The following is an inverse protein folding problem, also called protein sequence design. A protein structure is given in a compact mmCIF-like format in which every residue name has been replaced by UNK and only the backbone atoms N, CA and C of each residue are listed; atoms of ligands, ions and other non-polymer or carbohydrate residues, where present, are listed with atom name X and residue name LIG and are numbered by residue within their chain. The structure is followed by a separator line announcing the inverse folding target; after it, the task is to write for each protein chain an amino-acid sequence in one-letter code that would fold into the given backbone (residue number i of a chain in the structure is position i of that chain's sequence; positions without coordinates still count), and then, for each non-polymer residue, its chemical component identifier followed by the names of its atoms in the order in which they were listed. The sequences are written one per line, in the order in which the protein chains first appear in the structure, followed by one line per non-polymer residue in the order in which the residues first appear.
data_IF_155503633624
#
_entry.id   IF_155503633624
#
_cell.length_a   1.000
_cell.length_b   1.000
_cell.length_c   1.000
_cell.angle_alpha   90.00
_cell.angle_beta   90.00
_cell.angle_gamma   90.00
#
_symmetry.space_group_name_H-M   'P 1'
#
loop_
_entity.id
_entity.type
_entity.pdbx_description
1 polymer ?
#
# COMPACT_ATOMS: atom_id res chain seq x y z
N UNK A 1 -22.20 -11.82 26.73
CA UNK A 1 -20.99 -12.64 26.59
C UNK A 1 -19.69 -12.00 26.36
N UNK A 2 -18.53 -12.35 27.34
CA UNK A 2 -17.28 -11.67 26.90
C UNK A 2 -16.62 -12.50 25.55
N UNK A 3 -16.17 -11.72 24.77
CA UNK A 3 -15.31 -12.53 23.90
C UNK A 3 -14.01 -12.63 24.37
N UNK A 4 -14.17 -13.73 24.72
CA UNK A 4 -12.64 -13.86 25.16
C UNK A 4 -11.71 -14.13 23.96
N UNK A 5 -10.94 -13.61 23.36
CA UNK A 5 -9.31 -13.42 22.65
C UNK A 5 -9.00 -14.92 22.15
N UNK A 6 -9.82 -15.81 21.86
CA UNK A 6 -9.35 -17.22 21.26
C UNK A 6 -8.46 -17.25 20.70
N UNK A 7 -7.17 -17.74 21.15
CA UNK A 7 -6.15 -17.98 20.20
C UNK A 7 -5.97 -18.32 18.82
N UNK A 8 -5.11 -18.39 17.98
CA UNK A 8 -5.22 -19.09 16.71
C UNK A 8 -5.39 -20.89 16.67
N UNK A 9 -5.01 -21.11 17.76
CA UNK A 9 -4.58 -22.51 17.91
C UNK A 9 -6.40 -23.18 18.67
N UNK A 10 -6.84 -21.81 19.27
CA UNK A 10 -7.98 -22.33 19.69
C UNK A 10 -9.72 -22.14 18.86
N UNK A 11 -8.89 -21.55 17.89
CA UNK A 11 -10.31 -21.53 17.06
C UNK A 11 -10.22 -22.65 15.91
N UNK A 12 -8.59 -23.31 15.82
CA UNK A 12 -8.88 -24.28 14.84
C UNK A 12 -9.17 -25.53 15.80
N UNK A 13 -8.98 -25.69 17.13
CA UNK A 13 -9.05 -26.42 17.91
C UNK A 13 -8.17 -27.75 18.20
N UNK A 14 -6.52 -27.14 17.54
CA UNK A 14 -5.29 -27.45 17.67
C UNK A 14 -4.87 -27.60 18.91
N UNK A 15 -3.87 -28.32 19.23
CA UNK A 15 -2.72 -28.19 20.11
C UNK A 15 -1.54 -27.58 19.48
N UNK A 16 -0.80 -26.22 20.52
CA UNK A 16 0.10 -25.76 19.93
C UNK A 16 1.71 -26.22 19.32
N UNK A 17 1.45 -27.58 19.56
CA UNK A 17 2.01 -28.25 19.19
C UNK A 17 1.56 -29.21 17.62
N UNK A 18 0.69 -28.97 17.27
CA UNK A 18 -0.31 -30.12 16.10
C UNK A 18 0.87 -29.50 14.94
N UNK A 19 0.87 -30.78 14.00
CA UNK A 19 1.53 -30.83 13.01
C UNK A 19 0.82 -29.82 11.50
N UNK A 20 1.54 -29.73 10.66
CA UNK A 20 0.61 -29.48 9.58
C UNK A 20 -0.62 -29.98 9.00
N UNK A 21 -0.03 -31.05 9.07
CA UNK A 21 -1.40 -32.18 8.11
C UNK A 21 -2.14 -32.07 9.54
N UNK A 22 -2.16 -31.84 11.02
CA UNK A 22 -3.49 -31.68 11.76
C UNK A 22 -3.62 -30.31 11.43
N UNK A 23 -2.88 -29.62 11.39
CA UNK A 23 -3.48 -27.82 11.09
C UNK A 23 -4.33 -27.95 10.46
N UNK A 24 -3.71 -29.01 8.99
CA UNK A 24 -4.43 -28.70 7.48
C UNK A 24 -6.34 -29.29 7.60
N UNK A 25 -6.46 -30.36 8.60
CA UNK A 25 -7.24 -31.41 8.96
C UNK A 25 -8.47 -30.28 9.72
N UNK A 26 -8.16 -29.74 10.58
CA UNK A 26 -8.43 -29.11 11.12
C UNK A 26 -9.55 -27.30 10.58
N UNK A 27 -8.65 -27.18 9.79
CA UNK A 27 -9.26 -26.01 9.08
C UNK A 27 -10.15 -26.59 7.98
N UNK A 28 -10.15 -27.49 8.13
CA UNK A 28 -11.24 -28.28 6.25
C UNK A 28 -12.35 -28.60 7.59
N UNK A 29 -12.34 -28.90 8.50
CA UNK A 29 -13.66 -29.57 9.40
C UNK A 29 -14.02 -27.75 9.40
N UNK A 30 -13.01 -26.65 10.43
CA UNK A 30 -13.89 -25.69 11.08
C UNK A 30 -14.36 -25.18 10.17
N UNK A 31 -13.80 -24.49 8.69
CA UNK A 31 -14.33 -24.22 7.85
C UNK A 31 -15.46 -24.63 6.75
N UNK A 32 -15.81 -25.50 7.23
CA UNK A 32 -17.15 -25.91 6.25
C UNK A 32 -18.46 -25.78 7.64
N UNK A 33 -17.96 -25.84 8.94
CA UNK A 33 -19.04 -25.40 9.84
C UNK A 33 -19.35 -24.17 9.54
N UNK A 34 -18.22 -23.21 9.83
CA UNK A 34 -17.96 -21.71 9.42
C UNK A 34 -18.74 -21.21 8.35
N UNK A 35 -18.41 -21.72 7.22
CA UNK A 35 -19.23 -21.53 5.92
C UNK A 35 -20.81 -20.87 5.83
N UNK A 36 -21.02 -19.70 5.36
CA UNK A 36 -22.28 -19.22 5.05
C UNK A 36 -23.19 -19.62 4.90
N UNK A 37 -22.75 -20.69 3.24
CA UNK A 37 -23.69 -21.22 2.93
C UNK A 37 -24.43 -23.00 3.45
N UNK A 38 -23.89 -22.36 4.67
CA UNK A 38 -24.12 -24.08 5.44
C UNK A 38 -24.63 -23.25 7.09
N UNK A 39 -25.06 -22.17 7.14
CA UNK A 39 -25.74 -21.26 8.04
C UNK A 39 -24.76 -20.97 9.07
N UNK A 40 -23.12 -20.93 8.64
CA UNK A 40 -22.05 -20.37 9.36
C UNK A 40 -22.07 -18.62 9.23
N UNK A 41 -21.63 -18.37 10.47
CA UNK A 41 -21.03 -16.55 10.43
C UNK A 41 -19.91 -16.41 9.61
N UNK A 42 -20.29 -15.47 8.94
CA UNK A 42 -18.89 -15.00 7.74
C UNK A 42 -17.74 -14.29 8.52
N UNK A 43 -18.01 -13.82 10.09
CA UNK A 43 -17.08 -13.35 10.55
C UNK A 43 -16.03 -14.35 10.93
N UNK A 44 -17.16 -15.44 11.91
CA UNK A 44 -16.41 -16.87 12.28
C UNK A 44 -15.47 -17.34 10.89
N UNK A 45 -15.91 -17.57 9.74
CA UNK A 45 -15.08 -18.20 8.54
C UNK A 45 -14.00 -17.19 8.41
N UNK A 46 -14.01 -16.07 8.80
CA UNK A 46 -12.63 -15.10 8.46
C UNK A 46 -11.66 -15.31 9.43
N UNK A 47 -12.23 -15.93 10.91
CA UNK A 47 -11.44 -15.86 12.14
C UNK A 47 -10.52 -17.30 11.57
N UNK A 48 -11.53 -18.49 11.20
CA UNK A 48 -10.66 -19.50 10.81
C UNK A 48 -9.83 -19.35 9.80
N UNK A 49 -9.80 -18.96 9.25
CA UNK A 49 -9.14 -18.67 7.58
C UNK A 49 -8.03 -18.02 8.37
N UNK A 50 -8.02 -16.79 8.97
CA UNK A 50 -6.60 -16.14 9.37
C UNK A 50 -5.90 -17.22 10.36
N UNK A 51 -6.63 -17.59 11.12
CA UNK A 51 -5.93 -18.77 11.99
C UNK A 51 -5.13 -19.68 11.11
N UNK A 52 -5.74 -20.46 10.16
CA UNK A 52 -5.34 -21.10 9.16
C UNK A 52 -3.66 -20.49 8.40
N UNK A 53 -3.72 -19.44 7.92
CA UNK A 53 -2.76 -18.16 7.54
C UNK A 53 -1.81 -18.89 8.09
N UNK A 54 -1.69 -18.20 9.34
CA UNK A 54 -1.18 -17.71 10.20
C UNK A 54 -0.72 -19.19 10.66
N UNK A 55 -0.88 -20.00 11.10
CA UNK A 55 -0.60 -21.07 11.56
C UNK A 55 0.03 -22.34 10.78
N UNK A 56 0.05 -22.45 9.07
CA UNK A 56 0.38 -23.42 8.21
C UNK A 56 2.00 -22.28 7.72
N UNK A 57 1.99 -21.55 8.02
CA UNK A 57 3.29 -20.63 7.46
C UNK A 57 4.25 -20.99 8.62
N UNK A 58 5.18 -21.74 8.34
CA UNK A 58 6.36 -21.64 9.27
C UNK A 58 6.84 -20.31 10.06
N UNK A 59 7.04 -19.35 9.39
CA UNK A 59 7.48 -17.84 9.72
C UNK A 59 6.58 -17.38 10.21
N UNK A 60 5.63 -17.30 9.77
CA UNK A 60 4.10 -16.44 10.74
C UNK A 60 3.96 -17.28 11.97
N UNK A 61 3.88 -18.86 11.96
CA UNK A 61 3.78 -19.38 12.92
C UNK A 61 4.82 -19.04 14.00
N UNK A 62 5.67 -19.33 13.33
CA UNK A 62 7.03 -18.62 14.73
C UNK A 62 6.60 -17.25 14.86
N UNK A 63 6.26 -16.59 14.67
CA UNK A 63 6.32 -14.97 14.32
C UNK A 63 4.94 -15.05 15.66
N UNK A 64 3.78 -15.37 15.67
CA UNK A 64 2.88 -15.54 16.03
C UNK A 64 3.06 -16.41 17.97
N UNK A 65 3.67 -17.34 17.81
CA UNK A 65 4.15 -18.30 18.29
C UNK A 65 5.09 -17.29 19.71
N UNK A 66 5.58 -16.22 19.61
CA UNK A 66 6.48 -15.51 20.15
C UNK A 66 5.76 -14.63 20.77
N UNK A 67 5.12 -14.02 20.01
CA UNK A 67 3.62 -13.60 20.97
C UNK A 67 2.86 -14.14 21.47
N UNK A 68 2.72 -14.98 21.40
CA UNK A 68 1.95 -15.84 21.80
C UNK A 68 2.04 -16.09 23.11
N UNK A 69 3.28 -16.99 23.51
CA UNK A 69 4.05 -16.83 24.64
C UNK A 69 4.71 -15.77 25.61
N UNK A 70 4.70 -14.80 24.79
CA UNK A 70 4.66 -13.21 25.89
C UNK A 70 3.47 -13.03 26.21
N UNK A 71 2.22 -13.54 26.00
CA UNK A 71 1.15 -12.67 26.34
C UNK A 71 0.71 -14.25 27.39
N UNK A 72 1.62 -14.95 27.56
CA UNK A 72 0.56 -16.10 28.06
C UNK A 72 2.08 -16.18 29.38
N UNK A 73 3.44 -15.53 29.72
CA UNK A 73 4.34 -15.29 30.61
C UNK A 73 3.61 -14.42 31.67
N UNK A 74 3.16 -13.68 31.52
CA UNK A 74 2.60 -12.59 32.49
C UNK A 74 1.95 -12.82 33.48
N UNK A 75 2.08 -13.68 34.42
CA UNK A 75 1.35 -13.90 36.12
C UNK A 75 2.37 -15.10 36.65
N UNK A 76 3.95 -14.64 36.90
CA UNK A 76 4.29 -15.32 38.06
C UNK A 76 6.11 -14.59 38.46
N UNK A 77 5.58 -14.62 39.84
CA UNK A 77 6.87 -13.77 40.49
C UNK A 77 8.72 -14.80 40.44
N UNK A 78 9.69 -14.09 40.83
CA UNK A 78 9.65 -12.97 41.49
C UNK A 78 11.17 -13.21 41.55
N UNK A 79 12.10 -11.89 42.20
CA UNK A 79 13.42 -11.85 42.67
C UNK A 79 14.36 -12.68 43.30
N UNK A 80 15.56 -12.26 42.71
CA UNK A 80 17.04 -13.23 43.22
C UNK A 80 18.53 -12.88 42.49
N UNK A 81 18.78 -11.44 42.90
CA UNK A 81 20.21 -11.12 42.90
C UNK A 81 20.53 -12.30 43.14
N UNK A 82 22.14 -11.90 42.37
CA UNK A 82 23.60 -11.97 42.83
C UNK A 82 25.02 -12.09 42.03
N UNK A 83 26.26 -10.81 42.15
CA UNK A 83 27.60 -11.14 41.62
C UNK A 83 27.38 -12.13 40.39
N UNK A 84 28.73 -10.92 39.38
CA UNK A 84 29.71 -10.97 38.81
C UNK A 84 30.84 -11.77 38.45
N UNK A 85 31.14 -11.94 37.30
CA UNK A 85 32.46 -12.76 36.87
C UNK A 85 32.96 -11.91 35.84
N UNK A 86 34.35 -10.61 35.63
CA UNK A 86 35.01 -10.46 35.16
C UNK A 86 36.17 -11.87 34.49
N UNK A 87 36.19 -11.52 33.04
CA UNK A 87 37.20 -11.54 32.18
C UNK A 87 37.57 -11.38 30.91
N UNK A 88 37.85 -10.47 30.44
CA UNK A 88 38.60 -9.57 29.17
C UNK A 88 38.25 -10.62 27.73
N UNK A 89 39.30 -10.15 26.39
CA UNK A 89 38.27 -9.94 25.57
C UNK A 89 38.86 -10.33 23.96
N UNK A 90 37.60 -10.81 23.08
CA UNK A 90 38.21 -11.27 21.65
C UNK A 90 37.69 -10.46 20.88
N UNK A 91 38.75 -10.14 19.80
CA UNK A 91 38.73 -9.31 18.87
C UNK A 91 37.28 -9.82 17.76
N UNK A 92 36.57 -8.19 17.21
CA UNK A 92 36.87 -8.40 15.25
C UNK A 92 35.40 -9.06 15.13
N UNK A 93 34.09 -8.05 15.01
CA UNK A 93 33.23 -7.82 14.24
C UNK A 93 32.58 -6.40 13.93
N UNK A 94 32.80 -5.44 13.25
CA UNK A 94 32.47 -4.66 12.83
C UNK A 94 31.05 -5.04 12.17
N UNK A 95 30.12 -4.46 13.42
CA UNK A 95 28.68 -4.64 13.84
C UNK A 95 28.43 -2.84 13.31
N UNK A 96 28.67 -2.49 11.58
CA UNK A 96 27.73 -1.32 11.80
C UNK A 96 26.33 -1.19 12.87
N UNK A 97 26.97 -0.54 14.07
CA UNK A 97 26.24 0.09 14.69
C UNK A 97 25.23 1.21 13.95
N UNK A 98 24.29 0.92 13.44
CA UNK A 98 23.48 2.06 13.02
C UNK A 98 22.83 3.26 14.11
N UNK A 99 23.71 3.76 14.46
CA UNK A 99 23.69 5.25 15.30
C UNK A 99 22.19 5.97 14.92
N UNK A 100 21.37 4.89 15.87
CA UNK A 100 20.03 5.55 16.42
C UNK A 100 19.85 6.75 16.85
N UNK A 101 19.38 8.04 15.45
CA UNK A 101 19.88 9.54 16.12
C UNK A 101 17.86 9.38 16.79
N UNK A 102 18.33 10.32 18.09
CA UNK A 102 16.90 10.64 19.03
C UNK A 102 16.40 11.71 18.14
N UNK A 103 15.22 11.42 17.43
CA UNK A 103 14.53 12.58 17.02
C UNK A 103 14.37 12.52 15.57
N UNK A 104 14.25 11.36 15.25
CA UNK A 104 13.73 10.29 13.90
C UNK A 104 12.20 10.27 13.74
N UNK A 105 11.21 10.78 13.59
CA UNK A 105 9.95 10.14 13.68
C UNK A 105 9.94 8.95 13.32
N UNK A 106 9.35 8.05 13.82
CA UNK A 106 8.78 6.53 13.06
C UNK A 106 7.59 6.77 11.95
N UNK A 107 8.38 5.74 11.11
CA UNK A 107 7.68 6.13 10.17
C UNK A 107 6.11 5.19 9.98
N UNK A 108 4.93 5.73 10.08
CA UNK A 108 3.67 5.43 10.59
C UNK A 108 3.06 4.30 8.95
N UNK A 109 3.72 4.91 7.92
CA UNK A 109 2.92 4.35 7.27
C UNK A 109 2.20 2.77 7.03
N UNK A 110 3.11 2.29 7.70
CA UNK A 110 2.79 1.00 7.42
C UNK A 110 1.44 0.60 9.20
N UNK A 111 1.42 1.43 9.18
CA UNK A 111 0.84 1.40 10.67
C UNK A 111 -0.99 1.56 10.25
N UNK A 112 -2.08 1.31 10.99
CA UNK A 112 -3.85 1.23 10.70
C UNK A 112 -3.86 2.87 10.42
N UNK A 113 -5.05 2.68 9.27
CA UNK A 113 -5.16 4.01 8.77
C UNK A 113 -6.09 5.03 9.43
N UNK A 114 -5.62 6.40 10.06
CA UNK A 114 -6.28 7.48 10.75
C UNK A 114 -7.02 8.45 9.83
N UNK A 115 -8.49 8.26 10.65
CA UNK A 115 -9.30 9.11 9.21
C UNK A 115 -9.43 10.60 10.19
N UNK A 116 -9.18 11.83 9.25
CA UNK A 116 -9.21 12.94 9.69
C UNK A 116 -10.24 13.92 8.78
N UNK A 117 -11.24 14.07 9.33
CA UNK A 117 -12.28 14.05 10.76
C UNK A 117 -11.97 12.56 10.82
N UNK A 118 -11.76 12.43 12.59
CA UNK A 118 -12.52 10.53 12.68
C UNK A 118 -14.01 10.52 12.76
N UNK A 119 -13.83 9.24 12.40
CA UNK A 119 -15.50 8.69 11.91
C UNK A 119 -15.98 8.29 13.49
N UNK A 120 -16.55 9.32 13.88
CA UNK A 120 -16.80 9.12 15.26
C UNK A 120 -18.32 9.80 15.52
N UNK A 121 -19.62 8.40 15.47
CA UNK A 121 -20.55 8.21 15.59
C UNK A 121 -21.31 8.97 16.24
N UNK A 122 -20.82 8.96 17.65
CA UNK A 122 -21.50 9.31 18.82
C UNK A 122 -21.27 11.34 18.09
N UNK A 123 -19.86 11.68 18.10
CA UNK A 123 -20.05 13.23 17.55
C UNK A 123 -20.96 13.69 16.84
N UNK A 124 -20.60 12.84 15.97
CA UNK A 124 -21.99 13.06 14.34
C UNK A 124 -23.06 12.96 14.67
N UNK A 125 -23.99 12.44 15.76
CA UNK A 125 -25.56 12.69 16.18
C UNK A 125 -25.55 13.72 16.89
N UNK A 126 -24.50 13.34 17.51
CA UNK A 126 -24.41 15.06 19.41
C UNK A 126 -24.89 16.46 18.28
N UNK A 127 -24.01 16.61 17.00
CA UNK A 127 -23.27 17.68 16.48
C UNK A 127 -24.49 17.92 15.65
N UNK A 128 -25.14 16.96 14.98
CA UNK A 128 -25.93 16.83 13.80
C UNK A 128 -25.45 16.77 12.13
N UNK A 129 -24.15 16.56 12.56
CA UNK A 129 -23.28 16.95 11.14
C UNK A 129 -22.48 15.57 10.80
N UNK A 130 -23.07 15.47 9.22
CA UNK A 130 -22.81 14.07 8.27
C UNK A 130 -21.19 13.77 7.74
N UNK A 131 -20.49 12.85 7.96
CA UNK A 131 -19.29 13.14 7.14
C UNK A 131 -19.34 13.07 5.74
N UNK A 132 -18.86 13.66 4.71
CA UNK A 132 -18.88 14.11 3.80
C UNK A 132 -18.86 12.78 2.94
N UNK A 133 -18.24 11.80 3.41
CA UNK A 133 -18.32 10.14 2.53
C UNK A 133 -18.17 9.50 3.56
N UNK A 134 -19.49 8.07 3.50
CA UNK A 134 -19.65 7.20 4.59
C UNK A 134 -18.37 6.16 5.11
N UNK A 135 -17.65 5.89 6.09
CA UNK A 135 -16.68 4.86 5.91
C UNK A 135 -16.45 3.80 5.42
N UNK A 136 -17.27 3.27 5.02
CA UNK A 136 -17.57 2.37 3.87
C UNK A 136 -16.48 2.61 2.65
N UNK A 137 -16.89 3.43 2.43
CA UNK A 137 -16.45 4.43 0.79
C UNK A 137 -15.05 4.80 1.14
N UNK A 138 -14.82 5.31 2.35
CA UNK A 138 -13.24 6.38 3.49
C UNK A 138 -12.71 5.06 3.16
N UNK A 139 -12.77 3.81 3.60
CA UNK A 139 -11.93 2.65 3.90
C UNK A 139 -11.98 1.79 2.56
N UNK A 140 -12.30 1.80 1.74
CA UNK A 140 -11.71 1.32 0.21
C UNK A 140 -10.72 1.79 0.15
N UNK A 141 -9.76 1.34 -0.13
CA UNK A 141 -8.41 0.90 -1.04
C UNK A 141 -8.10 1.82 -2.57
N UNK A 142 -9.12 1.20 -3.27
CA UNK A 142 -9.51 1.22 -4.98
C UNK A 142 -10.62 2.01 -5.23
N UNK A 143 -10.75 2.84 -5.79
CA UNK A 143 -12.19 3.81 -6.37
C UNK A 143 -12.18 3.98 -7.61
N UNK A 144 -13.06 3.93 -8.66
CA UNK A 144 -13.79 3.99 -9.54
C UNK A 144 -12.95 2.97 -10.64
N UNK A 145 -13.10 2.63 -11.97
CA UNK A 145 -12.31 1.32 -12.68
C UNK A 145 -11.57 2.37 -13.70
N UNK A 146 -10.69 1.79 -14.31
CA UNK A 146 -10.17 1.94 -15.75
C UNK A 146 -11.23 2.34 -16.70
N UNK A 147 -11.73 3.17 -17.79
CA UNK A 147 -12.35 3.88 -18.65
C UNK A 147 -12.61 2.86 -20.07
N UNK A 148 -13.69 2.36 -19.89
CA UNK A 148 -14.40 2.01 -21.21
C UNK A 148 -14.60 3.42 -22.31
N UNK A 149 -14.13 3.82 -22.96
CA UNK A 149 -14.65 4.81 -24.26
C UNK A 149 -13.64 5.30 -25.14
N UNK A 150 -14.26 5.27 -26.27
CA UNK A 150 -13.63 4.96 -27.70
C UNK A 150 -13.72 4.28 -28.54
N UNK A 151 -14.09 4.03 -29.78
CA UNK A 151 -14.54 2.97 -30.49
C UNK A 151 -13.50 2.14 -31.26
N UNK A 152 -12.00 2.44 -30.94
CA UNK A 152 -10.91 2.31 -31.29
C UNK A 152 -10.15 2.87 -30.53
N UNK A 153 -9.15 1.90 -30.07
CA UNK A 153 -7.63 2.01 -29.55
C UNK A 153 -8.10 1.98 -27.98
N UNK A 154 -9.37 2.32 -27.00
CA UNK A 154 -9.75 1.33 -25.90
C UNK A 154 -8.96 0.17 -25.66
N UNK A 155 -9.16 -0.56 -25.90
CA UNK A 155 -8.64 -2.06 -25.37
C UNK A 155 -6.69 -1.87 -25.34
N UNK A 156 -5.99 -1.11 -25.87
CA UNK A 156 -4.54 -1.07 -24.87
C UNK A 156 -4.27 -0.04 -24.34
N UNK A 157 -5.11 0.70 -24.15
CA UNK A 157 -5.74 2.11 -22.88
C UNK A 157 -5.84 1.23 -21.63
N UNK A 158 -6.70 0.14 -22.31
CA UNK A 158 -7.60 -0.62 -20.72
C UNK A 158 -6.20 -1.58 -19.97
N UNK A 159 -5.63 -2.14 -21.08
CA UNK A 159 -4.06 -2.74 -20.76
C UNK A 159 -3.89 -2.14 -19.80
N UNK A 160 -3.15 -1.35 -20.40
CA UNK A 160 -2.21 -0.49 -19.52
C UNK A 160 -2.70 0.40 -17.99
N UNK A 161 -3.69 0.79 -17.92
CA UNK A 161 -4.71 1.28 -16.80
C UNK A 161 -4.73 0.35 -16.33
N UNK A 162 -5.63 -1.01 -16.21
CA UNK A 162 -5.41 -2.34 -15.55
C UNK A 162 -3.79 -2.77 -15.21
N UNK A 163 -3.18 -2.84 -15.66
CA UNK A 163 -1.73 -2.98 -15.08
C UNK A 163 -1.47 -2.36 -14.43
N UNK A 164 -1.42 -1.27 -14.54
CA UNK A 164 -1.02 -0.21 -13.03
C UNK A 164 -2.14 -0.15 -11.92
N UNK A 165 -3.17 -0.59 -11.89
CA UNK A 165 -4.18 -0.92 -10.68
C UNK A 165 -3.70 -2.48 -10.29
N UNK A 166 -3.61 -3.37 -11.26
CA UNK A 166 -2.93 -4.22 -10.70
C UNK A 166 -1.65 -4.63 -10.08
N UNK A 167 -0.91 -3.62 -10.51
CA UNK A 167 0.58 -3.75 -9.59
C UNK A 167 0.46 -2.36 -8.78
N UNK A 168 -0.02 -1.88 -8.55
CA UNK A 168 -0.48 -1.17 -7.14
C UNK A 168 -1.45 -1.34 -6.40
N UNK A 169 -2.27 -2.32 -6.77
CA UNK A 169 -3.26 -3.18 -5.91
C UNK A 169 -2.28 -4.27 -4.96
N UNK A 170 -1.30 -4.57 -5.36
CA UNK A 170 -0.56 -5.96 -5.27
C UNK A 170 0.76 -5.41 -4.50
N UNK A 171 1.35 -4.17 -4.74
CA UNK A 171 2.99 -4.09 -4.13
C UNK A 171 2.58 -2.82 -3.18
N UNK A 172 1.96 -1.72 -3.91
CA UNK A 172 2.02 -0.50 -3.21
C UNK A 172 0.85 -0.53 -1.95
N UNK A 173 -0.40 -1.00 -2.27
CA UNK A 173 -1.44 -0.40 -1.17
C UNK A 173 -1.29 -1.38 0.17
N UNK A 174 -1.17 -2.32 0.30
CA UNK A 174 -0.84 -3.50 1.27
C UNK A 174 -0.06 -3.30 2.22
N UNK A 175 1.39 -2.63 2.10
CA UNK A 175 2.02 -2.06 3.12
C UNK A 175 1.57 -0.87 3.52
N UNK A 176 1.14 0.08 2.83
CA UNK A 176 0.28 1.25 3.35
C UNK A 176 -1.22 1.36 3.45
N UNK A 177 -1.52 0.95 4.24
CA UNK A 177 -3.24 0.87 4.60
C UNK A 177 -3.93 2.46 4.58
N UNK A 178 -3.28 3.50 4.76
CA UNK A 178 -3.95 4.78 4.34
C UNK A 178 -4.26 4.84 3.04
N UNK A 179 -3.41 4.39 2.02
CA UNK A 179 -3.56 4.70 0.43
C UNK A 179 -4.79 4.79 -0.42
N UNK A 180 -4.95 5.52 -1.03
CA UNK A 180 -6.40 5.42 -1.62
C UNK A 180 -6.01 5.57 -3.31
N UNK A 181 -6.37 4.81 -4.01
CA UNK A 181 -5.84 4.87 -5.70
C UNK A 181 -7.45 5.03 -6.26
N UNK A 182 -7.16 6.33 -6.59
CA UNK A 182 -8.26 6.86 -7.65
C UNK A 182 -8.39 6.65 -9.16
N UNK A 183 -9.06 6.17 -9.57
CA UNK A 183 -8.87 5.91 -11.07
C UNK A 183 -10.03 6.97 -11.89
N UNK A 184 -9.54 7.17 -13.07
CA UNK A 184 -10.48 7.86 -14.11
C UNK A 184 -10.90 9.55 -13.43
N UNK A 185 -9.94 10.08 -12.97
CA UNK A 185 -10.05 11.25 -12.17
C UNK A 185 -10.15 12.42 -13.70
N UNK A 186 -11.24 13.65 -13.72
CA UNK A 186 -10.83 14.05 -14.98
C UNK A 186 -9.28 15.20 -14.43
N UNK A 187 -8.98 15.61 -15.29
CA UNK A 187 -7.93 17.03 -15.31
C UNK A 187 -8.37 18.17 -15.02
N UNK A 188 -8.41 18.83 -14.05
CA UNK A 188 -8.71 20.34 -13.85
C UNK A 188 -8.26 20.95 -14.94
N UNK A 189 -6.57 20.90 -15.70
CA UNK A 189 -6.05 21.80 -16.54
C UNK A 189 -6.56 21.52 -18.06
N UNK A 190 -7.34 20.77 -17.89
CA UNK A 190 -7.97 20.41 -19.78
C UNK A 190 -8.87 19.25 -20.09
N UNK A 191 -9.72 19.12 -21.01
CA UNK A 191 -10.43 18.34 -20.99
C UNK A 191 -9.90 16.59 -20.89
N UNK A 192 -8.63 16.70 -20.59
CA UNK A 192 -8.58 15.33 -20.64
C UNK A 192 -8.42 14.68 -19.24
N UNK A 193 -8.03 13.30 -19.05
CA UNK A 193 -8.41 12.21 -17.40
C UNK A 193 -6.79 12.28 -17.30
N UNK A 194 -6.87 11.86 -15.95
CA UNK A 194 -5.72 11.16 -15.27
C UNK A 194 -5.66 9.87 -15.57
N UNK A 195 -5.15 8.64 -15.34
CA UNK A 195 -5.52 7.19 -15.42
C UNK A 195 -5.64 7.23 -14.27
N UNK A 196 -4.41 7.18 -13.18
CA UNK A 196 -4.35 6.90 -11.84
C UNK A 196 -3.91 8.34 -11.11
N UNK A 197 -4.56 7.99 -10.09
CA UNK A 197 -4.15 9.39 -8.80
C UNK A 197 -4.03 8.43 -7.54
N UNK A 198 -2.63 8.64 -6.73
CA UNK A 198 -2.51 7.40 -5.11
C UNK A 198 -2.54 8.42 -4.50
N UNK A 199 -3.11 8.59 -3.36
CA UNK A 199 -3.08 9.27 -2.46
C UNK A 199 -2.63 9.01 -1.13
N UNK A 200 -2.32 9.28 -0.31
CA UNK A 200 -1.52 8.77 1.31
C UNK A 200 -1.33 9.91 2.10
N UNK A 201 -1.45 9.79 3.40
CA UNK A 201 -1.39 11.21 4.37
C UNK A 201 -1.63 12.43 3.34
N UNK A 202 -0.51 13.46 3.08
CA UNK A 202 -0.44 14.65 2.51
C UNK A 202 0.33 15.08 1.35
N UNK A 203 0.61 13.50 0.50
CA UNK A 203 1.01 13.12 -0.67
C UNK A 203 0.00 12.62 -1.89
N UNK A 204 0.04 13.41 -2.72
CA UNK A 204 -0.61 12.98 -4.22
C UNK A 204 0.24 12.76 -5.02
N UNK A 205 -0.10 11.19 -5.78
CA UNK A 205 0.32 10.61 -6.69
C UNK A 205 -0.13 11.12 -7.98
N UNK A 206 0.21 11.64 -9.21
CA UNK A 206 -0.58 11.46 -10.54
C UNK A 206 0.13 10.72 -11.43
N UNK A 207 -0.47 9.56 -11.51
CA UNK A 207 -0.10 8.46 -12.82
C UNK A 207 -0.81 8.31 -14.03
N UNK A 208 0.30 8.54 -15.51
CA UNK A 208 0.56 7.85 -16.41
C UNK A 208 1.03 6.86 -16.76
N UNK A 209 0.33 5.90 -17.48
CA UNK A 209 0.57 4.77 -18.30
C UNK A 209 1.12 4.87 -19.68
N UNK A 210 1.53 4.03 -20.28
CA UNK A 210 2.33 3.45 -21.44
C UNK A 210 2.44 2.13 -21.64
N UNK A 211 2.30 1.27 -22.75
CA UNK A 211 3.11 -0.06 -22.85
C UNK A 211 3.71 0.06 -24.26
N UNK A 212 5.02 0.17 -23.73
CA UNK A 212 6.12 -0.05 -24.76
C UNK A 212 7.05 -1.30 -25.20
N UNK A 213 7.33 -2.30 -26.06
CA UNK A 213 8.14 -3.74 -26.23
C UNK A 213 9.70 -3.21 -25.49
N UNK A 214 10.12 -4.45 -24.75
CA UNK A 214 10.92 -4.89 -24.11
C UNK A 214 12.12 -3.88 -24.90
N UNK A 215 13.44 -3.47 -23.73
CA UNK A 215 14.31 -3.09 -24.61
C UNK A 215 14.89 -2.05 -23.74
N UNK A 216 15.92 -1.33 -24.08
CA UNK A 216 16.85 0.06 -23.98
C UNK A 216 16.14 1.17 -24.64
N UNK A 217 15.55 2.49 -23.24
CA UNK A 217 15.05 3.45 -24.06
C UNK A 217 15.57 4.63 -23.12
N UNK A 218 16.36 5.63 -24.13
CA UNK A 218 17.21 6.81 -23.37
C UNK A 218 15.60 7.66 -23.19
N UNK A 219 16.22 7.83 -21.67
CA UNK A 219 15.16 9.64 -21.42
C UNK A 219 15.99 10.68 -21.94
N UNK A 220 15.67 11.97 -21.93
CA UNK A 220 16.70 12.87 -22.21
C UNK A 220 15.71 14.61 -21.43
N UNK A 221 15.22 14.19 -20.95
CA UNK A 221 13.91 14.97 -20.16
C UNK A 221 12.60 15.58 -20.71
N UNK A 222 12.48 14.78 -22.01
CA UNK A 222 11.34 15.25 -22.72
C UNK A 222 10.26 14.00 -23.44
N UNK A 223 11.56 13.12 -23.88
CA UNK A 223 10.79 12.14 -25.07
C UNK A 223 11.89 10.74 -24.40
N UNK A 224 11.16 9.74 -24.82
CA UNK A 224 11.78 8.23 -25.05
C UNK A 224 12.42 7.67 -26.04
N UNK A 225 13.81 7.58 -26.33
CA UNK A 225 14.30 7.65 -27.84
C UNK A 225 14.45 5.69 -27.61
N UNK A 226 14.65 5.56 -28.51
CA UNK A 226 14.70 3.87 -29.22
C UNK A 226 14.85 3.66 -30.79
N UNK A 227 15.72 2.70 -30.71
CA UNK A 227 15.89 2.72 -32.95
C UNK A 227 15.85 3.70 -33.16
N UNK A 228 16.27 5.55 -33.34
CA UNK A 228 16.25 6.13 -34.14
C UNK A 228 14.81 6.77 -33.71
N UNK A 229 14.00 6.51 -32.85
CA UNK A 229 12.48 7.01 -32.78
C UNK A 229 12.23 7.67 -32.16
N UNK A 230 11.79 8.54 -31.68
CA UNK A 230 11.11 9.54 -30.20
C UNK A 230 9.75 9.48 -30.30
N UNK A 231 9.22 9.05 -28.93
CA UNK A 231 8.33 8.89 -28.15
C UNK A 231 7.88 9.47 -26.95
N UNK A 232 6.89 10.87 -27.36
CA UNK A 232 6.52 11.15 -25.84
C UNK A 232 5.36 10.91 -25.01
N UNK A 233 6.06 10.93 -23.51
CA UNK A 233 5.01 10.37 -22.53
C UNK A 233 3.93 11.34 -22.69
N UNK A 234 2.90 10.95 -22.08
CA UNK A 234 1.74 11.80 -21.69
C UNK A 234 2.26 12.93 -20.74
N UNK A 235 1.71 13.95 -20.96
CA UNK A 235 1.85 15.42 -20.33
C UNK A 235 1.25 15.40 -19.38
N UNK A 236 2.06 15.17 -18.14
CA UNK A 236 1.35 15.31 -16.59
C UNK A 236 2.04 16.73 -15.74
N UNK A 237 3.12 17.12 -16.29
CA UNK A 237 3.79 18.12 -15.54
C UNK A 237 2.73 19.30 -15.35
N UNK A 238 1.52 19.53 -16.59
CA UNK A 238 0.91 20.99 -16.20
C UNK A 238 -0.80 20.52 -15.16
N UNK A 239 -0.78 19.19 -14.88
CA UNK A 239 -1.90 18.80 -14.74
C UNK A 239 -1.44 18.47 -12.88
N UNK A 240 0.15 17.90 -13.00
CA UNK A 240 0.84 18.28 -11.11
C UNK A 240 0.63 19.39 -10.78
N UNK A 241 0.60 20.73 -11.51
CA UNK A 241 0.70 21.88 -11.42
C UNK A 241 -0.39 22.42 -11.02
N UNK A 242 -1.66 21.95 -11.55
CA UNK A 242 -3.12 22.89 -11.46
C UNK A 242 -4.16 21.44 -10.07
N UNK A 243 -3.21 20.75 -10.40
CA UNK A 243 -3.65 19.81 -8.73
C UNK A 243 -3.04 20.33 -7.68
N UNK A 244 -2.05 20.59 -7.56
CA UNK A 244 -0.80 21.16 -6.22
C UNK A 244 -1.87 22.85 -6.68
N UNK A 245 -2.44 23.61 -7.47
CA UNK A 245 -2.76 24.84 -6.91
C UNK A 245 -4.42 24.66 -6.13
N UNK A 246 -4.88 23.37 -6.57
CA UNK A 246 -6.23 22.93 -5.99
C UNK A 246 -6.41 22.10 -4.50
N UNK A 247 -4.94 21.75 -4.45
CA UNK A 247 -4.88 20.57 -3.00
C UNK A 247 -3.28 21.70 -2.65
N UNK A 248 -3.25 22.92 -1.77
CA UNK A 248 -2.12 23.46 -1.92
C UNK A 248 -1.65 22.88 -0.12
N UNK A 249 -2.17 22.15 0.16
CA UNK A 249 -2.09 21.22 1.55
C UNK A 249 -1.01 19.72 1.34
N UNK A 250 -1.42 19.44 0.22
CA UNK A 250 -0.64 17.98 -0.85
C UNK A 250 0.54 19.17 -1.07
N UNK A 251 1.23 17.69 -0.99
CA UNK A 251 2.39 17.68 -2.15
C UNK A 251 2.06 16.76 -3.36
N UNK A 252 2.18 17.42 -4.28
CA UNK A 252 1.60 16.64 -5.98
C UNK A 252 2.78 16.53 -6.59
N UNK A 253 3.13 15.51 -7.12
CA UNK A 253 3.84 15.17 -8.41
C UNK A 253 3.27 14.10 -9.21
N UNK A 254 4.11 13.47 -10.05
CA UNK A 254 4.15 12.67 -11.08
C UNK A 254 4.85 11.88 -11.37
N UNK A 255 3.87 11.01 -12.09
CA UNK A 255 4.71 9.55 -12.63
C UNK A 255 4.32 9.18 -13.97
N UNK A 256 5.03 8.65 -15.09
CA UNK A 256 4.36 8.12 -16.00
C UNK A 256 5.27 6.46 -15.99
N UNK A 257 4.58 5.83 -15.97
CA UNK A 257 4.70 3.88 -15.75
C UNK A 257 5.21 3.34 -17.70
N UNK A 258 6.14 3.09 -17.68
CA UNK A 258 6.24 2.29 -18.93
C UNK A 258 6.16 1.18 -18.51
N UNK A 259 5.07 0.34 -19.05
CA UNK A 259 4.90 -1.41 -19.02
C UNK A 259 5.39 -2.23 -20.10
N UNK A 260 6.03 -3.05 -19.71
CA UNK A 260 6.40 -4.20 -20.98
C UNK A 260 4.87 -4.84 -21.16
N UNK A 261 4.69 -4.97 -22.65
CA UNK A 261 3.86 -6.60 -22.87
C UNK A 261 4.06 -7.66 -22.37
N UNK A 262 5.28 -8.30 -21.82
CA UNK A 262 5.41 -9.33 -21.11
C UNK A 262 4.52 -9.03 -19.86
N UNK A 263 4.87 -8.01 -18.55
CA UNK A 263 4.42 -7.29 -17.37
C UNK A 263 5.71 -8.03 -16.55
N UNK A 264 6.84 -7.94 -17.40
CA UNK A 264 8.25 -7.94 -16.48
C UNK A 264 8.68 -6.46 -15.68
N UNK A 265 8.75 -6.34 -14.71
CA UNK A 265 8.81 -5.63 -14.11
C UNK A 265 10.12 -4.22 -14.01
N UNK A 266 11.08 -5.13 -14.33
CA UNK A 266 12.24 -4.70 -14.63
C UNK A 266 12.65 -4.15 -16.15
N UNK A 267 11.08 -3.94 -17.18
CA UNK A 267 11.24 -4.11 -18.18
C UNK A 267 10.54 -2.77 -18.83
N UNK A 268 10.51 -2.20 -19.93
CA UNK A 268 11.88 -1.67 -20.70
C UNK A 268 12.69 -1.25 -19.83
N UNK A 269 14.19 -0.96 -19.87
CA UNK A 269 15.06 -0.13 -19.41
C UNK A 269 14.71 1.30 -19.64
N UNK A 270 15.12 2.11 -18.54
CA UNK A 270 15.04 3.21 -19.06
C UNK A 270 15.95 4.02 -18.00
N UNK A 271 17.36 4.43 -19.65
CA UNK A 271 18.20 4.90 -19.22
C UNK A 271 18.28 6.32 -19.03
N UNK A 272 18.67 6.68 -17.95
CA UNK A 272 18.47 8.51 -17.81
C UNK A 272 19.73 9.17 -17.62
N UNK A 273 20.00 10.26 -18.79
CA UNK A 273 21.34 11.02 -18.59
C UNK A 273 21.44 11.14 -17.42
N UNK A 274 22.51 11.21 -16.58
CA UNK A 274 22.88 11.79 -15.62
C UNK A 274 22.86 13.50 -14.90
N UNK A 275 22.93 13.97 -16.23
CA UNK A 275 22.48 15.26 -16.21
C UNK A 275 21.11 15.87 -16.34
N UNK A 276 20.23 14.82 -16.37
CA UNK A 276 18.94 15.61 -16.56
C UNK A 276 18.27 15.22 -14.57
N UNK A 277 19.24 14.92 -14.22
CA UNK A 277 18.14 14.43 -12.32
C UNK A 277 18.46 15.56 -11.56
N UNK A 278 18.11 17.08 -12.32
CA UNK A 278 17.77 17.93 -11.57
C UNK A 278 16.41 18.16 -10.52
N UNK A 279 16.80 18.43 -9.29
CA UNK A 279 15.75 18.37 -7.99
C UNK A 279 14.26 19.15 -8.77
N UNK A 280 14.06 19.10 -9.73
CA UNK A 280 13.22 20.01 -10.79
C UNK A 280 12.09 19.43 -11.42
N UNK A 281 12.18 17.97 -11.89
CA UNK A 281 11.62 17.22 -12.60
C UNK A 281 10.02 16.93 -12.05
N UNK A 282 8.84 17.31 -12.14
CA UNK A 282 7.62 17.36 -11.44
C UNK A 282 7.20 16.03 -11.76
N UNK A 283 7.64 15.70 -12.95
CA UNK A 283 7.34 13.94 -13.45
C UNK A 283 7.89 13.17 -13.71
N UNK A 284 8.24 12.34 -13.20
CA UNK A 284 9.45 10.98 -13.45
C UNK A 284 8.85 9.98 -14.03
N UNK A 285 9.80 9.43 -15.79
CA UNK A 285 9.57 8.33 -16.48
C UNK A 285 10.04 6.94 -15.85
N UNK A 286 9.53 6.31 -15.34
CA UNK A 286 9.96 4.84 -14.95
C UNK A 286 9.15 3.68 -15.33
N UNK A 287 9.81 2.26 -14.95
CA UNK A 287 9.61 1.11 -15.58
C UNK A 287 8.58 0.51 -14.58
N UNK A 288 8.13 -0.37 -14.46
CA UNK A 288 7.07 -0.98 -13.16
C UNK A 288 7.60 -0.94 -11.56
N UNK A 289 8.86 -2.12 -12.14
CA UNK A 289 9.63 -1.72 -10.71
C UNK A 289 9.90 -0.15 -10.03
N UNK A 290 10.30 0.41 -10.59
CA UNK A 290 10.97 2.24 -10.59
C UNK A 290 9.68 2.72 -9.81
N UNK A 291 8.24 2.71 -10.56
CA UNK A 291 7.10 3.15 -10.02
C UNK A 291 6.90 2.70 -8.27
N UNK A 292 6.43 1.16 -8.74
CA UNK A 292 6.52 0.61 -7.33
C UNK A 292 7.59 0.86 -5.86
N UNK A 293 8.33 0.85 -6.75
CA UNK A 293 9.69 1.84 -5.41
C UNK A 293 9.41 3.30 -5.28
N UNK A 294 8.93 4.21 -5.95
CA UNK A 294 8.69 5.61 -6.06
C UNK A 294 7.84 5.98 -5.36
N UNK A 295 6.82 5.25 -5.47
CA UNK A 295 5.63 5.50 -4.84
C UNK A 295 5.62 5.11 -3.35
N UNK A 296 6.15 4.05 -3.12
CA UNK A 296 6.93 3.39 -1.96
C UNK A 296 7.52 4.71 -0.73
N UNK A 297 8.18 4.56 -1.20
CA UNK A 297 9.07 5.79 -0.69
C UNK A 297 8.50 7.48 -0.83
N UNK A 298 7.84 7.40 -1.40
CA UNK A 298 6.78 8.85 -2.02
C UNK A 298 6.18 8.95 -0.88
N UNK A 299 5.00 8.27 -0.56
CA UNK A 299 3.94 7.93 -0.02
C UNK A 299 3.87 7.55 1.49
N UNK A 300 5.19 6.74 2.01
CA UNK A 300 5.45 6.44 3.14
C UNK A 300 6.61 7.95 3.61
N UNK A 301 6.30 9.12 2.76
CA UNK A 301 6.97 10.01 3.50
C UNK A 301 6.57 11.51 4.27
N UNK A 302 6.85 12.20 4.54
CA UNK A 302 5.91 13.71 4.76
C UNK A 302 5.52 13.30 6.09
N UNK A 303 4.15 14.26 6.96
CA UNK A 303 3.75 14.26 7.76
C UNK A 303 2.71 13.21 7.73
N UNK A 304 2.42 12.24 8.75
CA UNK A 304 1.24 10.97 8.94
C UNK A 304 1.08 10.28 8.09
N UNK A 305 1.61 9.83 6.96
CA UNK A 305 1.72 9.17 6.30
C UNK A 305 0.00 8.08 6.40
N UNK A 306 0.26 7.25 7.89
CA UNK A 306 -0.84 6.49 7.95
C UNK A 306 -2.50 7.19 7.66
N UNK A 307 -2.36 9.10 7.26
CA UNK A 307 -3.47 9.61 7.83
C UNK A 307 -4.37 9.45 6.42
N UNK A 308 -5.98 9.25 6.38
CA UNK A 308 -7.14 9.48 5.61
C UNK A 308 -7.81 10.99 5.62
N UNK A 309 -7.02 12.13 5.05
CA UNK A 309 -7.66 13.20 5.16
C UNK A 309 -9.22 12.91 3.94
N UNK A 310 -10.08 12.66 4.57
CA UNK A 310 -11.67 12.36 4.39
C UNK A 310 -12.30 13.85 3.08
N UNK A 311 -11.78 15.11 3.70
CA UNK A 311 -12.11 16.15 2.70
C UNK A 311 -11.26 16.10 1.56
N UNK A 312 -10.17 15.57 1.90
CA UNK A 312 -9.61 15.97 0.12
C UNK A 312 -9.81 14.80 -0.24
N UNK A 313 -10.14 13.26 0.03
CA UNK A 313 -10.60 12.49 -0.77
C UNK A 313 -11.86 12.38 -1.22
N UNK A 314 -13.01 12.96 -0.36
CA UNK A 314 -14.30 13.46 -0.98
C UNK A 314 -13.83 14.56 -1.80
N UNK A 315 -13.12 15.04 -2.23
CA UNK A 315 -13.31 15.93 -3.34
C UNK A 315 -12.47 15.56 -4.40
N UNK A 316 -11.35 14.67 -4.25
CA UNK A 316 -11.11 13.78 -5.57
C UNK A 316 -12.38 12.60 -5.83
N UNK A 317 -13.08 12.10 -5.17
CA UNK A 317 -13.87 11.39 -5.53
C UNK A 317 -15.28 11.93 -6.23
N UNK A 318 -15.33 13.66 -6.06
CA UNK A 318 -16.43 14.15 -6.49
C UNK A 318 -16.00 14.71 -8.02
N UNK A 319 -14.16 14.69 -8.30
CA UNK A 319 -13.49 14.51 -9.93
C UNK A 319 -13.72 13.74 -10.59
N UNK A 320 -14.24 12.24 -10.19
CA UNK A 320 -14.56 10.94 -10.87
C UNK A 320 -15.71 11.03 -11.83
N UNK A 321 -15.40 11.55 -13.09
CA UNK A 321 -16.63 11.63 -14.09
C UNK A 321 -16.03 11.90 -15.48
#
# INVERSE_FOLDING_TARGET
MTESSSSYYEVLRVAVTATDKEIKVAYRRAARTAHPDHGGDAAAFRRVTAAYETLIDPSRRKAYDRSYAAGTAGNTFGAGDTEAHFDAPAAGSRASATVHRPNTPRNTAGDPAVYIPPYDTAAFEASGTVPLIPLSQASQQVHGMPRKRGIFGAEARIQREMRTVQLISRQVLPPIPAARLINGLQSPADNSHIDHALLSGYRLALIGSMLLPKGAYAWDGQSLRHGGRSIAPPQLAHVVRAMQDIFPELNVTGWTVIHSPDGNLHEPVIDRHKRSAGAGETVQVVNAAGLVRGLKQFLSSGPAPNTVNVQILARLLRGMH
#
